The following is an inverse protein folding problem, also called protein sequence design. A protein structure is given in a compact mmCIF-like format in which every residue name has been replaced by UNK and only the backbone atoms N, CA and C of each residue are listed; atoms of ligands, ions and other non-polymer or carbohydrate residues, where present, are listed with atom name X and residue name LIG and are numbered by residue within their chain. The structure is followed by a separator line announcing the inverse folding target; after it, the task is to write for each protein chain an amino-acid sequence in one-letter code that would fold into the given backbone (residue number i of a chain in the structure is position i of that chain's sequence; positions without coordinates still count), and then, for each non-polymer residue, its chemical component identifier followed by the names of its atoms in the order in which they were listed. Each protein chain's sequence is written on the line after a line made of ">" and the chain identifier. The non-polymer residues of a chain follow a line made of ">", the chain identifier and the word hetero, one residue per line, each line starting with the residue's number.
data_IF_400763843054
#
_entry.id   IF_400763843054
#
_cell.length_a   1.000
_cell.length_b   1.000
_cell.length_c   1.000
_cell.angle_alpha   90.00
_cell.angle_beta   90.00
_cell.angle_gamma   90.00
#
_symmetry.space_group_name_H-M   'P 1'
#
loop_
_entity.id
_entity.type
_entity.pdbx_description
1 polymer ?
#
# COMPACT_ATOMS: atom_id res chain seq x y z
N UNK A 1 18.91 24.16 -34.71
CA UNK A 1 19.49 22.36 -34.85
C UNK A 1 18.63 22.46 -33.12
N UNK A 2 17.86 22.02 -33.04
CA UNK A 2 16.86 21.80 -32.27
C UNK A 2 17.20 20.57 -30.91
N UNK A 3 17.87 20.64 -29.71
CA UNK A 3 18.13 19.67 -28.65
C UNK A 3 16.59 18.86 -28.29
N UNK A 4 16.39 18.02 -28.45
CA UNK A 4 15.33 16.73 -28.43
C UNK A 4 16.70 16.67 -26.57
N UNK A 5 15.37 17.53 -25.54
CA UNK A 5 15.78 16.82 -24.44
C UNK A 5 15.51 15.55 -24.37
N UNK A 6 15.93 14.54 -24.12
CA UNK A 6 15.38 12.62 -23.83
C UNK A 6 15.00 12.89 -22.04
N UNK A 7 14.17 13.02 -21.81
CA UNK A 7 13.76 12.84 -20.73
C UNK A 7 13.29 11.28 -20.38
N UNK A 8 14.47 10.92 -19.73
CA UNK A 8 14.98 9.48 -19.03
C UNK A 8 14.09 9.50 -18.15
N UNK A 9 13.07 8.72 -18.36
CA UNK A 9 12.14 8.72 -17.41
C UNK A 9 12.57 7.00 -16.68
N UNK A 10 12.71 6.78 -15.64
CA UNK A 10 13.27 5.73 -15.28
C UNK A 10 11.90 4.46 -15.52
N UNK A 11 12.09 3.69 -15.53
CA UNK A 11 11.53 2.09 -15.79
C UNK A 11 10.41 1.96 -14.57
N UNK A 12 9.02 1.94 -14.44
CA UNK A 12 8.23 2.13 -13.06
C UNK A 12 9.04 0.62 -12.41
N UNK A 13 9.01 0.62 -11.48
CA UNK A 13 9.21 -0.38 -10.49
C UNK A 13 8.75 -1.62 -10.93
N UNK A 14 7.15 -1.68 -11.12
CA UNK A 14 6.32 -2.87 -10.97
C UNK A 14 6.26 -3.41 -12.60
N UNK A 15 6.99 -2.69 -13.87
CA UNK A 15 7.32 -3.61 -14.98
C UNK A 15 8.23 -3.97 -14.80
N UNK A 16 9.06 -4.45 -13.39
CA UNK A 16 10.07 -5.41 -13.64
C UNK A 16 9.96 -6.42 -12.64
N UNK A 17 8.64 -6.09 -11.72
CA UNK A 17 8.67 -7.39 -10.70
C UNK A 17 7.26 -7.56 -10.05
N UNK A 18 5.97 -6.97 -11.03
CA UNK A 18 4.69 -7.13 -10.95
C UNK A 18 4.08 -8.65 -11.26
N UNK A 19 4.65 -9.17 -11.94
CA UNK A 19 4.14 -10.40 -12.33
C UNK A 19 4.49 -11.40 -11.40
N UNK A 20 2.50 -11.84 -11.28
CA UNK A 20 1.91 -12.58 -10.01
C UNK A 20 1.79 -11.36 -9.12
N UNK A 21 1.88 -10.75 -8.73
CA UNK A 21 1.73 -9.41 -7.68
C UNK A 21 -0.13 -9.86 -7.70
N UNK A 22 -1.14 -10.06 -8.42
CA UNK A 22 -2.31 -10.45 -8.39
C UNK A 22 -2.96 -11.75 -7.63
N UNK A 23 -2.01 -12.54 -7.45
CA UNK A 23 -2.54 -13.62 -7.00
C UNK A 23 -2.24 -13.89 -5.55
N UNK A 24 -1.31 -13.00 -4.76
CA UNK A 24 -1.86 -12.77 -3.57
C UNK A 24 -2.25 -11.74 -2.86
N UNK A 25 -2.56 -10.55 -3.46
CA UNK A 25 -3.23 -9.61 -2.93
C UNK A 25 -4.80 -9.33 -3.57
N UNK A 26 -5.70 -9.95 -2.72
CA UNK A 26 -6.77 -9.67 -3.20
C UNK A 26 -7.71 -8.81 -1.43
N UNK A 27 -8.40 -7.78 -1.90
CA UNK A 27 -9.46 -7.08 -1.08
C UNK A 27 -9.68 -7.31 0.23
N UNK A 28 -9.27 -6.96 1.38
CA UNK A 28 -10.17 -7.48 2.46
C UNK A 28 -11.65 -6.79 2.35
N UNK A 29 -12.91 -7.23 2.83
CA UNK A 29 -13.95 -6.28 2.67
C UNK A 29 -14.26 -5.44 3.54
N UNK A 30 -13.66 -5.98 4.65
CA UNK A 30 -13.58 -4.98 6.03
C UNK A 30 -12.90 -3.54 5.52
N UNK A 31 -11.28 -3.74 5.48
CA UNK A 31 -10.28 -2.31 4.83
C UNK A 31 -11.69 -1.74 3.72
N UNK A 32 -11.80 -2.54 2.91
CA UNK A 32 -12.47 -2.44 1.59
C UNK A 32 -13.70 -1.10 1.62
N UNK A 33 -14.27 -1.88 2.97
CA UNK A 33 -15.65 -0.77 3.44
C UNK A 33 -15.20 0.37 4.18
N UNK A 34 -14.20 0.46 4.66
CA UNK A 34 -13.68 1.39 5.66
C UNK A 34 -13.00 2.32 4.64
N UNK A 35 -12.37 1.88 3.23
CA UNK A 35 -11.96 3.11 2.17
C UNK A 35 -13.31 3.48 1.44
N UNK A 36 -14.44 2.56 1.37
CA UNK A 36 -15.90 3.22 0.45
C UNK A 36 -16.40 4.17 1.95
N UNK A 37 -16.31 3.91 2.63
CA UNK A 37 -17.02 4.83 4.16
C UNK A 37 -15.99 6.64 3.64
N UNK A 38 -14.75 6.21 3.66
CA UNK A 38 -14.36 7.60 3.47
C UNK A 38 -14.47 7.99 2.13
N UNK A 39 -14.69 7.55 1.17
CA UNK A 39 -14.94 8.24 0.04
C UNK A 39 -16.33 8.81 0.05
N UNK A 40 -17.21 8.43 1.39
CA UNK A 40 -18.24 8.98 0.88
C UNK A 40 -19.25 8.77 0.26
N UNK A 41 -20.43 9.85 -0.37
CA UNK A 41 -21.03 10.05 -1.51
C UNK A 41 -20.37 10.77 -3.34
N UNK A 42 -19.02 10.44 -3.22
CA UNK A 42 -18.82 11.04 -4.06
C UNK A 42 -18.45 9.89 -5.49
N UNK A 43 -19.52 10.48 -6.13
CA UNK A 43 -19.69 9.79 -7.63
C UNK A 43 -18.60 9.25 -8.37
N UNK A 44 -17.99 10.16 -8.58
CA UNK A 44 -16.73 9.94 -9.30
C UNK A 44 -15.37 9.37 -8.93
N UNK A 45 -14.51 8.84 -8.71
CA UNK A 45 -13.20 8.31 -8.05
C UNK A 45 -12.04 8.11 -8.93
N UNK A 46 -10.77 9.04 -8.70
CA UNK A 46 -9.56 8.42 -9.47
C UNK A 46 -8.89 7.46 -8.39
N UNK A 47 -8.66 6.12 -8.76
CA UNK A 47 -7.39 5.43 -8.14
C UNK A 47 -6.05 5.84 -8.75
N UNK A 48 -5.11 6.27 -8.10
CA UNK A 48 -3.86 6.86 -8.41
C UNK A 48 -3.25 5.78 -7.60
N UNK A 49 -1.89 5.08 -8.76
CA UNK A 49 -1.09 3.82 -8.07
C UNK A 49 -2.30 2.70 -8.28
N UNK A 50 -2.58 2.81 -9.01
CA UNK A 50 -3.81 1.93 -9.11
C UNK A 50 -3.58 -0.15 -8.96
N UNK A 51 -2.60 0.11 -9.58
CA UNK A 51 -1.99 -1.31 -10.13
C UNK A 51 -2.93 -2.44 -10.61
N UNK A 52 -3.33 -3.51 -10.29
CA UNK A 52 -4.73 -4.31 -10.24
C UNK A 52 -6.11 -4.08 -9.67
N UNK A 53 -6.16 -2.98 -9.82
CA UNK A 53 -7.45 -2.36 -9.16
C UNK A 53 -8.06 -3.01 -7.67
N UNK A 54 -7.06 -3.24 -6.92
CA UNK A 54 -7.88 -3.62 -5.50
C UNK A 54 -7.66 -2.47 -4.68
N UNK A 55 -9.30 -2.67 -4.17
CA UNK A 55 -10.39 -1.81 -3.34
C UNK A 55 -11.07 -0.81 -3.91
N UNK A 56 -11.08 -1.18 -4.92
CA UNK A 56 -11.36 -0.13 -6.39
C UNK A 56 -13.00 0.05 -6.08
N UNK A 57 -13.68 0.81 -5.58
CA UNK A 57 -15.13 1.09 -5.51
C UNK A 57 -16.09 0.47 -6.73
N UNK A 58 -16.95 -0.84 -6.69
CA UNK A 58 -17.78 -0.98 -7.92
C UNK A 58 -18.75 -0.14 -8.23
N UNK A 59 -19.30 0.28 -7.00
CA UNK A 59 -20.81 1.21 -7.05
C UNK A 59 -20.51 2.98 -7.78
N UNK A 60 -19.20 3.43 -8.12
CA UNK A 60 -19.26 4.72 -8.58
C UNK A 60 -18.10 4.38 -9.74
N UNK A 61 -18.19 5.66 -10.59
CA UNK A 61 -17.87 5.93 -11.80
C UNK A 61 -16.48 6.36 -10.85
N UNK A 62 -15.16 5.07 -12.13
CA UNK A 62 -13.84 5.13 -11.37
C UNK A 62 -12.88 5.44 -12.67
N UNK A 63 -11.80 6.08 -12.54
CA UNK A 63 -10.65 5.99 -13.56
C UNK A 63 -9.48 5.54 -12.69
N UNK A 64 -8.31 4.40 -13.24
CA UNK A 64 -7.21 3.77 -12.70
C UNK A 64 -6.37 4.95 -13.48
N UNK A 65 -5.24 5.20 -12.26
CA UNK A 65 -4.02 6.10 -12.83
C UNK A 65 -3.03 4.80 -12.29
N UNK A 66 -1.91 4.61 -13.04
CA UNK A 66 -0.88 3.52 -12.64
C UNK A 66 0.43 4.09 -13.97
N UNK A 67 1.84 3.91 -13.65
CA UNK A 67 3.02 3.91 -14.68
C UNK A 67 2.76 2.74 -15.24
N UNK A 68 2.67 1.95 -14.33
CA UNK A 68 2.99 0.32 -15.29
C UNK A 68 2.33 -0.57 -15.78
N UNK A 69 2.84 -0.44 -17.26
CA UNK A 69 2.12 -1.07 -17.94
C UNK A 69 1.44 -2.47 -17.60
N UNK A 70 2.76 -3.30 -16.61
CA UNK A 70 2.82 -4.51 -16.58
C UNK A 70 1.80 -4.96 -15.38
N UNK A 71 1.58 -4.05 -14.92
CA UNK A 71 -0.03 -3.74 -13.73
C UNK A 71 -1.40 -3.93 -14.31
N UNK A 72 -0.84 -2.82 -15.31
CA UNK A 72 -2.39 -2.12 -15.92
C UNK A 72 -2.57 -3.51 -16.66
N UNK A 73 -2.28 -4.03 -17.45
CA UNK A 73 -2.44 -5.44 -18.31
C UNK A 73 -2.85 -6.62 -17.41
N UNK A 74 -2.51 -6.64 -15.91
CA UNK A 74 -2.75 -7.33 -15.44
C UNK A 74 -4.63 -7.64 -14.35
N UNK A 75 -4.90 -6.33 -14.89
CA UNK A 75 -6.58 -5.63 -14.64
C UNK A 75 -7.30 -6.79 -14.77
N UNK A 76 -8.72 -7.12 -14.13
CA UNK A 76 -9.59 -7.85 -14.94
C UNK A 76 -10.02 -7.57 -16.05
N UNK A 77 -11.25 -8.31 -16.76
CA UNK A 77 -11.92 -8.00 -17.63
C UNK A 77 -13.05 -7.29 -17.07
N UNK A 78 -13.81 -6.45 -17.85
CA UNK A 78 -14.60 -5.51 -17.10
C UNK A 78 -14.03 -4.46 -15.62
N UNK A 79 -12.58 -4.46 -15.36
CA UNK A 79 -12.32 -3.41 -14.33
C UNK A 79 -12.92 -2.03 -14.93
N UNK A 80 -12.85 -1.27 -14.22
CA UNK A 80 -13.08 0.27 -14.64
C UNK A 80 -11.98 0.83 -15.67
N UNK A 81 -11.71 1.71 -16.26
CA UNK A 81 -10.58 2.49 -17.59
C UNK A 81 -9.66 2.80 -16.56
N UNK A 82 -8.41 2.57 -17.32
CA UNK A 82 -7.32 2.73 -16.74
C UNK A 82 -6.23 3.54 -17.66
N UNK A 83 -5.51 4.89 -17.30
CA UNK A 83 -4.54 5.31 -18.30
C UNK A 83 -3.06 5.35 -17.24
N UNK A 84 -2.19 5.64 -18.54
CA UNK A 84 -0.73 5.52 -17.80
C UNK A 84 -0.66 7.05 -17.47
N UNK A 85 -0.20 6.92 -15.93
CA UNK A 85 0.54 8.32 -15.04
C UNK A 85 0.84 7.93 -13.95
N UNK A 86 1.91 8.90 -13.45
CA UNK A 86 2.64 8.56 -12.36
C UNK A 86 1.82 9.45 -11.26
N UNK A 87 1.90 9.19 -10.05
CA UNK A 87 1.07 10.48 -8.72
C UNK A 87 1.55 12.00 -9.08
N UNK A 88 2.90 11.85 -9.27
CA UNK A 88 3.65 13.05 -9.48
C UNK A 88 2.98 14.04 -10.77
N UNK A 89 2.68 13.76 -11.71
CA UNK A 89 1.75 13.74 -12.86
C UNK A 89 0.58 13.18 -13.52
N UNK A 90 -0.42 13.43 -12.82
CA UNK A 90 -1.78 12.97 -13.02
C UNK A 90 -2.43 13.30 -14.24
N UNK A 91 -2.76 12.65 -15.44
CA UNK A 91 -3.02 12.89 -16.74
C UNK A 91 -4.90 13.46 -16.28
N UNK A 92 -5.28 13.75 -16.00
CA UNK A 92 -6.96 14.33 -15.61
C UNK A 92 -6.71 15.92 -15.39
N UNK A 93 -8.01 16.43 -15.64
CA UNK A 93 -8.14 17.83 -15.89
C UNK A 93 -8.29 18.38 -14.00
N UNK A 94 -8.16 19.43 -13.97
CA UNK A 94 -8.35 20.37 -12.32
C UNK A 94 -9.61 19.66 -12.05
N UNK A 95 -10.11 19.07 -10.93
CA UNK A 95 -11.71 19.34 -10.27
C UNK A 95 -12.50 18.01 -11.41
N UNK A 96 -11.37 17.55 -11.99
CA UNK A 96 -12.46 16.33 -12.86
C UNK A 96 -12.93 15.51 -12.32
N UNK A 97 -12.93 14.75 -11.32
CA UNK A 97 -13.58 13.60 -10.15
C UNK A 97 -14.37 14.12 -8.73
N UNK A 98 -14.91 13.64 -8.44
CA UNK A 98 -15.33 14.05 -7.24
C UNK A 98 -14.12 13.64 -5.81
N UNK A 99 -13.43 12.78 -6.01
CA UNK A 99 -12.78 12.15 -4.81
C UNK A 99 -11.43 11.56 -5.91
N UNK A 100 -10.12 11.72 -5.22
CA UNK A 100 -9.04 11.09 -5.46
C UNK A 100 -8.55 9.52 -4.75
N UNK A 101 -8.15 9.15 -4.94
CA UNK A 101 -7.94 7.42 -3.87
C UNK A 101 -6.21 7.44 -4.11
N UNK A 102 -5.25 7.02 -3.01
CA UNK A 102 -4.35 6.16 -3.11
C UNK A 102 -4.54 5.04 -1.97
N UNK A 103 -4.48 3.44 -2.56
CA UNK A 103 -4.34 2.51 -1.31
C UNK A 103 -2.34 1.72 -1.34
N UNK A 104 -2.18 2.09 -0.30
CA UNK A 104 -1.02 1.43 -0.15
C UNK A 104 0.03 0.98 -1.55
N UNK A 105 0.28 2.82 -2.15
CA UNK A 105 1.02 2.90 -3.05
C UNK A 105 1.55 4.19 -2.85
N UNK A 106 1.71 5.19 -1.84
CA UNK A 106 2.70 5.83 -1.84
C UNK A 106 4.27 5.87 -1.55
N UNK A 107 4.39 4.51 -0.81
CA UNK A 107 5.56 4.05 -0.77
C UNK A 107 6.76 3.59 -1.98
N UNK A 108 6.06 4.30 -3.45
CA UNK A 108 6.65 3.74 -4.53
C UNK A 108 6.66 4.87 -5.06
N UNK A 109 5.97 6.00 -4.93
CA UNK A 109 6.02 7.58 -5.32
C UNK A 109 7.55 8.30 -4.93
N UNK A 110 8.16 9.13 -6.18
CA UNK A 110 9.42 9.57 -6.27
C UNK A 110 9.27 10.85 -5.04
N UNK A 111 8.11 11.24 -4.94
CA UNK A 111 7.28 12.66 -4.61
C UNK A 111 6.25 12.38 -3.77
N UNK A 112 6.05 12.05 -2.62
CA UNK A 112 4.78 11.78 -2.30
C UNK A 112 3.82 13.73 -2.06
N UNK A 113 4.87 14.89 -1.44
CA UNK A 113 4.29 15.70 -1.43
C UNK A 113 3.48 16.29 -2.95
N UNK A 114 3.86 16.12 -3.90
CA UNK A 114 3.65 16.46 -5.54
C UNK A 114 2.39 15.45 -6.07
N UNK A 115 2.55 14.18 -5.47
CA UNK A 115 1.43 13.47 -5.62
C UNK A 115 0.13 13.88 -4.98
N UNK A 116 0.43 14.30 -3.79
CA UNK A 116 -0.39 14.65 -2.58
C UNK A 116 -1.14 16.04 -3.73
N UNK A 117 -0.41 16.99 -3.84
CA UNK A 117 -1.12 18.03 -4.72
C UNK A 117 -1.50 17.92 -5.96
N UNK A 118 -0.99 16.95 -7.10
CA UNK A 118 -1.67 16.54 -7.93
C UNK A 118 -3.22 15.90 -7.77
N UNK A 119 -3.03 15.08 -6.51
CA UNK A 119 -4.37 14.34 -6.11
C UNK A 119 -5.69 15.57 -5.46
N UNK A 120 -5.06 16.67 -5.08
CA UNK A 120 -5.97 17.54 -4.59
C UNK A 120 -6.15 18.27 -5.97
N UNK A 121 -5.45 18.62 -7.04
CA UNK A 121 -5.76 19.15 -8.11
C UNK A 121 -6.79 18.87 -8.67
N UNK A 122 -6.93 17.64 -9.06
CA UNK A 122 -8.33 16.69 -9.68
C UNK A 122 -9.31 16.22 -8.63
N UNK A 123 -9.04 16.66 -7.56
CA UNK A 123 -10.20 16.46 -7.09
C UNK A 123 -10.98 17.79 -6.54
N UNK A 124 -12.55 17.59 -6.85
CA UNK A 124 -13.28 18.73 -5.79
C UNK A 124 -13.56 18.71 -4.52
N UNK A 125 -13.53 17.90 -3.88
CA UNK A 125 -14.41 17.32 -2.49
C UNK A 125 -13.38 16.91 -1.65
N UNK A 126 -12.54 15.58 -1.91
CA UNK A 126 -11.66 15.09 -0.65
C UNK A 126 -10.27 13.75 -1.36
N UNK A 127 -9.41 14.07 -1.14
CA UNK A 127 -8.46 12.90 -0.81
C UNK A 127 -8.78 12.25 -0.06
N UNK A 128 -8.57 10.75 -0.48
CA UNK A 128 -8.41 9.53 0.57
C UNK A 128 -6.82 8.76 0.35
N UNK A 129 -6.96 8.56 1.27
CA UNK A 129 -5.32 7.76 1.39
C UNK A 129 -5.16 6.40 2.24
N UNK A 130 -4.93 5.11 1.74
CA UNK A 130 -4.73 4.36 2.98
C UNK A 130 -3.57 4.06 3.04
N UNK A 131 -2.69 4.00 3.89
CA UNK A 131 -1.33 4.01 4.10
C UNK A 131 -0.56 3.46 5.17
N UNK A 132 0.71 3.20 5.41
CA UNK A 132 1.29 2.71 6.66
C UNK A 132 2.13 3.78 7.45
N UNK A 133 1.76 3.52 9.08
CA UNK A 133 2.09 4.65 9.73
C UNK A 133 3.68 3.93 9.89
N UNK A 134 4.70 4.23 9.62
CA UNK A 134 5.82 3.66 9.62
C UNK A 134 6.67 4.05 11.03
N UNK A 135 6.32 4.66 11.90
CA UNK A 135 6.99 4.66 12.96
C UNK A 135 5.60 3.34 14.33
N UNK A 136 4.62 2.94 13.53
CA UNK A 136 4.31 2.02 14.18
C UNK A 136 4.78 0.46 13.96
N UNK A 137 5.94 0.54 13.37
CA UNK A 137 6.52 -0.72 12.61
C UNK A 137 7.20 -1.43 14.00
N UNK A 138 7.70 -0.99 15.07
CA UNK A 138 8.11 -1.58 16.34
C UNK A 138 7.14 -2.18 16.80
N UNK A 139 6.07 -2.05 16.65
CA UNK A 139 4.64 -2.72 17.40
C UNK A 139 4.66 -4.07 16.55
N UNK A 140 5.05 -3.97 15.37
CA UNK A 140 5.06 -5.56 14.97
C UNK A 140 6.14 -6.28 14.87
N UNK A 141 5.55 -7.64 15.76
CA UNK A 141 6.62 -8.14 16.15
C UNK A 141 7.55 -8.94 14.67
N UNK A 142 7.17 -9.08 14.05
CA UNK A 142 8.15 -9.28 12.48
C UNK A 142 9.17 -8.40 12.40
N UNK A 143 8.51 -7.10 12.49
CA UNK A 143 10.16 -6.02 12.33
C UNK A 143 10.93 -5.88 13.76
N UNK A 144 10.18 -6.24 14.59
CA UNK A 144 11.16 -5.74 15.48
C UNK A 144 11.47 -6.47 16.29
N UNK A 145 11.35 -8.09 15.71
CA UNK A 145 12.54 -9.27 16.37
C UNK A 145 13.11 -9.80 15.44
N UNK A 146 12.94 -9.69 13.74
CA UNK A 146 13.24 -10.52 12.59
C UNK A 146 14.12 -9.39 11.49
N UNK A 147 12.85 -8.75 11.44
CA UNK A 147 13.15 -7.82 10.37
C UNK A 147 13.68 -6.38 10.40
N UNK A 148 14.89 -5.93 11.79
CA UNK A 148 14.80 -4.81 12.33
C UNK A 148 15.87 -3.26 10.96
N UNK A 149 16.02 -4.36 9.87
CA UNK A 149 16.50 -3.42 8.26
C UNK A 149 15.26 -2.68 7.69
N UNK A 150 14.11 -3.13 8.05
CA UNK A 150 12.77 -2.65 7.33
C UNK A 150 12.91 -1.09 7.91
N UNK A 151 13.35 -0.94 9.02
CA UNK A 151 13.54 1.19 9.24
C UNK A 151 14.35 1.56 8.58
N UNK A 152 15.17 1.10 7.51
CA UNK A 152 15.78 1.84 6.23
C UNK A 152 14.98 1.96 4.83
N UNK A 153 13.42 1.34 4.85
CA UNK A 153 12.80 1.58 3.85
C UNK A 153 11.97 2.21 3.60
N UNK A 154 11.53 3.47 4.85
CA UNK A 154 11.16 4.54 4.80
C UNK A 154 11.57 5.57 3.39
N UNK A 155 10.29 6.23 2.93
CA UNK A 155 10.50 6.97 1.67
C UNK A 155 11.55 8.49 2.20
N UNK A 156 11.90 8.88 1.20
CA UNK A 156 12.96 10.02 1.62
C UNK A 156 11.63 11.15 2.02
N UNK A 157 11.74 11.97 2.64
CA UNK A 157 11.02 13.18 2.82
C UNK A 157 9.35 12.68 3.61
N UNK A 158 9.64 11.38 4.05
CA UNK A 158 8.43 11.19 4.07
C UNK A 158 7.40 10.52 3.58
N UNK A 159 6.25 9.51 3.90
CA UNK A 159 4.66 9.38 3.08
C UNK A 159 3.51 10.42 3.27
N UNK A 160 2.37 9.43 2.99
CA UNK A 160 1.13 10.42 2.97
C UNK A 160 0.75 10.58 4.59
N UNK A 161 1.74 9.70 5.25
CA UNK A 161 1.20 9.67 6.91
C UNK A 161 1.60 10.98 7.50
N UNK A 162 2.77 11.17 7.43
CA UNK A 162 3.54 12.53 7.55
C UNK A 162 2.54 13.77 7.21
N UNK A 163 2.68 13.75 5.92
CA UNK A 163 1.72 15.11 4.99
C UNK A 163 0.70 15.12 5.83
N UNK A 164 -0.33 13.90 6.52
CA UNK A 164 -1.23 14.02 6.94
C UNK A 164 -1.54 14.42 8.21
N UNK A 165 -0.37 14.22 8.89
CA UNK A 165 -0.15 14.77 10.42
C UNK A 165 0.03 16.19 10.01
N UNK A 166 1.11 16.88 9.25
CA UNK A 166 1.24 17.95 9.21
C UNK A 166 0.33 19.16 9.00
N UNK A 167 -0.35 18.51 7.84
CA UNK A 167 -1.84 19.40 7.45
C UNK A 167 -3.18 19.29 8.23
N UNK A 168 -2.95 18.26 9.28
CA UNK A 168 -4.05 18.67 9.89
C UNK A 168 -5.29 18.14 9.60
N UNK A 169 -5.25 16.49 8.63
CA UNK A 169 -5.78 15.74 7.99
C UNK A 169 -7.02 14.96 9.06
N UNK A 170 -7.87 14.69 8.64
CA UNK A 170 -9.08 13.47 9.59
C UNK A 170 -8.46 12.23 9.07
N UNK A 171 -7.46 11.56 10.34
CA UNK A 171 -6.31 10.40 9.98
C UNK A 171 -7.13 9.18 11.31
N UNK A 172 -7.97 8.08 10.84
CA UNK A 172 -7.82 7.22 10.89
C UNK A 172 -7.30 5.86 11.39
N UNK A 173 -7.20 4.86 12.45
CA UNK A 173 -6.40 3.92 12.66
C UNK A 173 -7.56 2.94 11.77
N UNK A 174 -7.03 1.98 10.91
CA UNK A 174 -7.49 1.02 10.30
C UNK A 174 -7.11 -0.54 10.85
N UNK A 175 -7.51 -1.54 11.77
CA UNK A 175 -7.09 -2.56 12.75
C UNK A 175 -7.46 -3.51 11.76
N UNK A 176 -6.00 -4.31 11.47
CA UNK A 176 -5.94 -5.53 10.48
C UNK A 176 -6.70 -6.60 11.33
N UNK A 177 -7.41 -7.32 10.70
CA UNK A 177 -8.13 -8.33 11.09
C UNK A 177 -6.98 -9.84 11.25
N UNK A 178 -6.69 -10.45 12.33
CA UNK A 178 -6.37 -12.08 12.05
C UNK A 178 -6.44 -12.68 10.71
N UNK A 179 -7.91 -12.45 10.15
CA UNK A 179 -7.60 -13.77 9.13
C UNK A 179 -8.14 -12.56 8.09
N UNK A 180 -7.11 -11.81 7.92
CA UNK A 180 -7.02 -10.79 6.56
C UNK A 180 -6.75 -11.13 5.53
N UNK A 181 -7.74 -11.43 4.29
CA UNK A 181 -7.63 -12.43 3.04
C UNK A 181 -6.75 -11.44 2.66
N UNK A 182 -6.39 -10.12 2.34
CA UNK A 182 -5.26 -9.20 1.45
C UNK A 182 -3.57 -9.78 1.83
N UNK A 183 -3.07 -10.04 0.93
CA UNK A 183 -1.21 -10.58 1.30
C UNK A 183 -0.26 -9.20 1.43
N UNK A 184 -0.91 -8.23 2.30
CA UNK A 184 0.05 -7.42 2.67
C UNK A 184 0.93 -7.57 3.49
N UNK A 185 2.04 -6.71 3.79
CA UNK A 185 3.19 -6.92 4.60
C UNK A 185 2.60 -7.36 6.07
N UNK A 186 1.84 -6.66 6.71
CA UNK A 186 0.84 -6.95 8.14
C UNK A 186 0.14 -7.15 8.08
N UNK A 187 -0.72 -8.20 6.66
CA UNK A 187 -1.57 -9.44 7.09
C UNK A 187 -1.54 -10.78 7.59
N UNK A 188 -0.48 -11.07 8.22
CA UNK A 188 -0.09 -12.28 8.83
C UNK A 188 0.69 -12.75 10.06
N UNK A 189 -0.32 -10.93 10.43
CA UNK A 189 0.09 -10.78 12.11
C UNK A 189 0.02 -11.77 13.06
N UNK A 190 -0.92 -12.69 13.15
CA UNK A 190 -1.04 -14.04 13.92
C UNK A 190 -1.20 -14.94 13.45
N UNK A 191 -0.46 -15.18 12.08
CA UNK A 191 -0.01 -16.41 11.24
C UNK A 191 1.41 -16.42 10.49
N UNK A 192 2.28 -16.55 11.64
CA UNK A 192 3.75 -16.47 11.55
C UNK A 192 4.13 -17.08 11.33
N UNK A 193 3.89 -18.62 10.57
CA UNK A 193 4.20 -19.21 9.55
C UNK A 193 3.98 -19.24 8.16
N UNK A 194 2.82 -17.98 7.74
CA UNK A 194 2.72 -17.72 6.84
C UNK A 194 4.17 -17.12 5.96
N UNK A 195 4.70 -16.12 7.24
CA UNK A 195 6.17 -15.65 6.46
C UNK A 195 7.55 -16.58 5.96
N UNK A 196 6.96 -17.77 6.49
CA UNK A 196 7.82 -19.16 5.58
C UNK A 196 7.97 -19.49 4.74
N UNK A 197 6.63 -19.13 4.11
CA UNK A 197 6.18 -19.58 2.29
C UNK A 197 7.27 -18.08 1.68
N UNK A 198 7.95 -18.74 0.46
CA UNK A 198 8.49 -17.99 -0.45
C UNK A 198 7.60 -17.39 -0.95
N UNK A 199 6.53 -18.50 -1.68
CA UNK A 199 5.27 -17.86 -2.60
C UNK A 199 4.50 -16.42 -1.57
N UNK A 200 4.21 -16.81 -0.57
CA UNK A 200 3.32 -15.18 0.30
C UNK A 200 4.30 -14.53 0.02
N UNK A 201 5.76 -14.56 0.90
CA UNK A 201 6.66 -13.28 0.73
C UNK A 201 6.53 -12.71 -0.74
N UNK A 202 6.69 -13.54 -1.66
CA UNK A 202 7.17 -12.93 -2.94
C UNK A 202 5.70 -11.95 -3.50
N UNK A 203 5.00 -11.80 -3.07
CA UNK A 203 3.70 -11.24 -2.75
C UNK A 203 4.14 -9.55 -2.14
N UNK A 204 4.42 -9.61 -1.27
CA UNK A 204 5.11 -8.64 -0.01
C UNK A 204 6.42 -7.91 -0.60
N UNK A 205 6.04 -6.57 -1.39
CA UNK A 205 7.29 -5.27 -1.91
C UNK A 205 8.00 -5.37 -0.75
N UNK A 206 8.05 -5.56 0.36
CA UNK A 206 9.23 -5.28 1.36
C UNK A 206 10.23 -6.51 1.35
N UNK A 207 9.65 -7.53 1.11
CA UNK A 207 10.74 -8.75 1.09
C UNK A 207 11.78 -8.19 -0.46
N UNK A 208 10.94 -7.90 -1.17
CA UNK A 208 11.86 -7.48 -2.52
C UNK A 208 13.04 -6.40 -2.06
N UNK A 209 12.79 -5.01 -1.41
CA UNK A 209 13.52 -4.35 -0.75
C UNK A 209 14.92 -4.57 -0.12
N UNK A 210 14.38 -6.00 0.84
CA UNK A 210 15.36 -6.36 1.79
C UNK A 210 16.50 -6.90 1.05
N UNK A 211 18.01 -6.91 1.85
CA UNK A 211 18.70 -7.53 1.71
C UNK A 211 18.11 -9.26 1.58
N UNK A 212 18.62 -9.77 0.44
CA UNK A 212 18.34 -11.65 0.79
C UNK A 212 18.98 -12.16 1.16
N UNK A 213 19.91 -12.64 1.93
CA UNK A 213 20.31 -13.00 3.05
C UNK A 213 20.05 -12.53 4.31
N UNK A 214 20.07 -11.46 4.29
CA UNK A 214 19.39 -11.05 6.06
C UNK A 214 17.91 -11.07 6.11
N UNK A 215 16.86 -11.40 4.73
CA UNK A 215 15.72 -12.14 4.82
C UNK A 215 15.89 -13.64 4.96
N UNK A 216 16.89 -14.37 4.88
CA UNK A 216 17.32 -16.07 4.90
C UNK A 216 17.34 -16.12 6.56
N UNK A 217 18.34 -15.45 6.78
CA UNK A 217 18.60 -15.60 8.73
C UNK A 217 17.37 -14.76 9.24
N UNK A 218 16.66 -14.52 8.99
CA UNK A 218 15.46 -13.76 9.71
C UNK A 218 14.27 -14.68 9.53
N UNK A 219 14.25 -15.44 8.33
CA UNK A 219 13.33 -16.72 8.64
C UNK A 219 13.44 -17.79 8.87
N UNK A 220 14.62 -18.37 9.06
CA UNK A 220 15.46 -19.24 9.67
C UNK A 220 15.46 -18.82 11.24
N UNK A 221 15.32 -17.77 12.00
CA UNK A 221 14.90 -17.48 13.15
C UNK A 221 14.27 -17.76 13.60
N UNK A 222 13.35 -17.31 12.46
CA UNK A 222 11.58 -17.27 13.43
C UNK A 222 11.15 -18.56 12.99
N UNK A 223 11.79 -19.51 11.65
CA UNK A 223 11.28 -20.92 12.06
C UNK A 223 12.15 -21.56 13.20
N UNK A 224 12.98 -21.33 14.00
CA UNK A 224 13.92 -22.03 14.94
C UNK A 224 12.84 -21.52 15.94
N UNK A 225 12.19 -20.41 16.17
CA UNK A 225 11.52 -20.15 17.46
C UNK A 225 10.05 -20.25 17.56
N UNK A 226 9.62 -20.73 16.52
CA UNK A 226 8.38 -21.45 16.46
C UNK A 226 8.27 -22.47 16.32
N UNK A 227 9.41 -23.55 16.45
CA UNK A 227 9.83 -25.21 16.38
C UNK A 227 9.83 -24.95 18.46
N UNK A 228 10.77 -24.26 18.84
CA UNK A 228 11.06 -23.95 19.92
C UNK A 228 9.69 -23.62 21.15
N UNK A 229 8.86 -23.15 20.46
CA UNK A 229 7.49 -22.09 20.76
C UNK A 229 8.12 -20.75 21.78
N UNK A 230 9.16 -20.50 21.55
CA UNK A 230 9.61 -18.83 22.09
C UNK A 230 9.13 -17.56 21.15
N UNK A 231 8.70 -18.03 19.76
CA UNK A 231 7.75 -16.99 19.38
C UNK A 231 6.83 -17.01 20.01
N UNK A 232 5.96 -18.10 20.55
CA UNK A 232 4.58 -18.28 21.01
C UNK A 232 5.04 -17.51 22.79
N UNK A 233 5.88 -17.64 23.37
CA UNK A 233 6.61 -17.18 24.56
C UNK A 233 6.20 -15.62 24.59
N UNK A 234 6.75 -14.57 23.52
CA UNK A 234 6.89 -13.48 23.24
C UNK A 234 4.96 -12.50 22.52
N UNK A 235 4.74 -13.53 22.10
CA UNK A 235 3.77 -13.06 21.03
C UNK A 235 2.21 -14.17 22.05
N UNK A 236 2.20 -14.35 22.60
CA UNK A 236 1.01 -15.75 22.60
C UNK A 236 -0.27 -14.80 23.25
N UNK A 237 -0.27 -13.64 23.74
CA UNK A 237 -1.43 -12.92 24.24
C UNK A 237 -1.82 -12.30 22.34
N UNK A 238 -0.96 -11.98 21.11
CA UNK A 238 -1.62 -11.81 20.34
C UNK A 238 -2.67 -13.13 19.34
N UNK A 239 -2.15 -14.06 19.94
CA UNK A 239 -3.59 -15.10 19.75
C UNK A 239 -4.77 -15.24 19.82
N UNK A 240 -4.72 -14.08 20.93
CA UNK A 240 -6.16 -13.75 21.22
C UNK A 240 -7.49 -12.60 21.27
N UNK A 241 -6.14 -12.17 19.95
CA UNK A 241 -6.64 -10.94 19.77
C UNK A 241 -7.17 -11.03 18.18
N UNK A 242 -8.53 -10.55 17.94
CA UNK A 242 -9.29 -10.70 16.71
C UNK A 242 -8.38 -9.07 15.64
N UNK A 243 -7.82 -8.63 16.04
CA UNK A 243 -7.55 -7.45 15.34
C UNK A 243 -6.87 -6.53 15.86
N UNK A 244 -5.67 -6.29 15.21
CA UNK A 244 -4.70 -5.11 15.72
C UNK A 244 -4.15 -3.84 14.92
N UNK A 245 -4.20 -2.83 15.60
CA UNK A 245 -3.54 -1.78 14.85
C UNK A 245 -2.03 -2.20 14.92
N UNK A 246 -1.77 -2.16 13.83
CA UNK A 246 -0.54 -2.17 12.75
C UNK A 246 0.20 -1.08 12.53
N UNK A 247 -0.48 -0.29 12.51
CA UNK A 247 -0.19 1.19 11.63
C UNK A 247 -0.87 1.67 10.85
N UNK A 248 -1.58 0.82 10.03
CA UNK A 248 -2.45 0.84 8.86
C UNK A 248 -3.71 2.41 9.00
N UNK A 249 -3.30 3.46 8.14
CA UNK A 249 -4.13 4.50 8.34
C UNK A 249 -5.24 4.88 7.24
N UNK A 250 -5.99 5.45 7.86
CA UNK A 250 -7.04 5.84 6.65
C UNK A 250 -6.83 7.47 6.97
N UNK A 251 -6.37 8.36 5.55
CA UNK A 251 -6.38 10.19 5.73
C UNK A 251 -6.79 10.06 5.02
N UNK A 252 -7.87 11.68 5.32
CA UNK A 252 -8.78 12.08 4.61
C UNK A 252 -8.40 13.77 4.52
N UNK A 253 -8.31 14.23 3.45
CA UNK A 253 -8.43 15.19 3.31
C UNK A 253 -9.46 15.88 2.66
N UNK A 254 -10.34 17.38 3.42
CA UNK A 254 -11.53 17.64 2.72
C UNK A 254 -10.59 18.99 1.33
N UNK A 255 -10.94 18.76 0.44
CA UNK A 255 -10.28 19.94 -0.82
C UNK A 255 -11.20 21.61 -0.48
#
# INVERSE_FOLDING_TARGET
>A
MSRSERSGGRTPRYDLIGSGYAATRREDPRIAAAVRDALGDASSVANIGAGTGSYEPRDRQLIAVDPSKVMLAQRPAGASPAIRGSAEQIPLEDASVDAAMAVFTDQHWDNCAQGLAEMRRIARRRVVALTIDHESGDHFWLIRDYLGQYRQLRPPGGGLWELGLESGADIRPVPVPWDCVDGFFRAFWRRPRAYLDPAVRAGMSVFRRLDSLSVGDAMLCLSEDLASGAWRERNGDLLDVDELDLGVRLIVWTT
#
